data_IF_805036373639
#
_entry.id   IF_805036373639
#
_cell.length_a   1.000
_cell.length_b   1.000
_cell.length_c   1.000
_cell.angle_alpha   90.00
_cell.angle_beta   90.00
_cell.angle_gamma   90.00
#
_symmetry.space_group_name_H-M   'P 1'
#
loop_
_entity.id
_entity.type
_entity.pdbx_description
1 polymer ?
#
# COMPACT_ATOMS: atom_id res chain seq x y z
N UNK A 1 22.62 -2.19 1.05
CA UNK A 1 21.77 -3.21 1.20
C UNK A 1 20.67 -2.27 2.10
N UNK A 2 19.26 -2.37 1.29
CA UNK A 2 18.02 -2.46 1.78
C UNK A 2 16.62 -3.24 2.18
N UNK A 3 16.76 -3.15 3.82
CA UNK A 3 16.23 -4.16 4.46
C UNK A 3 14.75 -3.46 5.01
N UNK A 4 13.37 -4.04 4.62
CA UNK A 4 12.00 -3.06 4.62
C UNK A 4 11.40 -4.31 5.77
N UNK A 5 10.73 -3.94 6.25
CA UNK A 5 9.84 -4.46 7.45
C UNK A 5 8.28 -3.47 7.16
N UNK A 6 8.00 -3.95 6.46
CA UNK A 6 6.36 -3.52 6.07
C UNK A 6 5.25 -4.09 6.96
N UNK A 7 4.52 -3.04 7.61
CA UNK A 7 3.14 -3.41 8.69
C UNK A 7 2.29 -2.86 7.23
N UNK A 8 1.10 -3.51 6.77
CA UNK A 8 -0.04 -3.04 6.38
C UNK A 8 -1.53 -3.40 6.89
N UNK A 9 -2.01 -2.44 6.75
CA UNK A 9 -3.52 -2.27 7.51
C UNK A 9 -4.48 -1.85 6.67
N UNK A 10 -5.41 -2.91 6.11
CA UNK A 10 -6.44 -2.77 5.03
C UNK A 10 -7.10 -1.52 5.52
N UNK A 11 -7.64 -0.47 4.74
CA UNK A 11 -8.50 0.74 5.36
C UNK A 11 -9.52 0.69 3.84
N UNK A 12 -10.73 0.75 4.76
CA UNK A 12 -12.06 1.20 4.00
C UNK A 12 -12.61 2.15 4.72
N UNK A 13 -12.80 3.28 3.86
CA UNK A 13 -13.61 5.03 4.07
C UNK A 13 -14.92 4.97 2.81
N UNK A 14 -16.14 5.37 3.55
CA UNK A 14 -17.47 5.90 3.01
C UNK A 14 -17.52 7.10 2.21
N UNK A 15 -17.57 7.25 0.72
CA UNK A 15 -17.95 8.29 0.54
C UNK A 15 -19.22 8.71 0.34
N UNK A 16 -19.82 9.42 -0.47
CA UNK A 16 -21.49 10.00 -0.99
C UNK A 16 -22.24 8.96 -1.86
N UNK A 17 -21.54 8.02 -2.13
CA UNK A 17 -21.62 6.76 -3.33
C UNK A 17 -21.36 5.48 -3.36
N UNK A 18 -20.49 5.08 -2.31
CA UNK A 18 -19.98 3.84 -2.88
C UNK A 18 -18.54 3.38 -0.64
N UNK A 19 -18.53 2.48 -1.37
CA UNK A 19 -17.23 2.08 -0.62
C UNK A 19 -15.72 2.30 -1.15
N UNK A 20 -15.02 2.70 -0.04
CA UNK A 20 -13.45 3.25 -0.97
C UNK A 20 -12.69 1.96 -0.28
N UNK A 21 -11.54 1.14 -0.62
CA UNK A 21 -10.46 0.63 -0.65
C UNK A 21 -9.57 1.03 -0.10
N UNK A 22 -8.16 0.99 0.76
CA UNK A 22 -7.22 1.64 -0.13
C UNK A 22 -6.85 0.77 1.23
N UNK A 23 -4.97 0.91 1.19
CA UNK A 23 -4.41 0.69 2.12
C UNK A 23 -3.03 1.70 2.90
N UNK A 24 -2.62 1.19 4.23
CA UNK A 24 -1.76 1.72 4.90
C UNK A 24 -0.90 1.02 4.84
N UNK A 25 0.39 1.38 4.54
CA UNK A 25 1.57 0.90 4.76
C UNK A 25 2.63 1.65 5.53
N UNK A 26 3.01 1.16 6.94
CA UNK A 26 3.77 1.74 7.33
C UNK A 26 5.26 0.85 7.23
N UNK A 27 6.63 1.39 7.07
CA UNK A 27 7.94 0.32 6.84
C UNK A 27 8.42 1.40 7.42
N UNK A 28 9.83 0.65 7.86
CA UNK A 28 11.17 1.03 8.24
C UNK A 28 12.16 0.34 7.32
N UNK A 29 13.03 1.14 6.81
CA UNK A 29 14.04 0.93 6.06
C UNK A 29 15.75 1.49 6.17
N UNK A 30 16.71 0.51 5.94
CA UNK A 30 17.57 1.34 6.30
C UNK A 30 18.77 0.98 5.10
N UNK A 31 19.25 2.50 5.12
CA UNK A 31 20.31 2.73 4.11
C UNK A 31 21.68 2.17 4.74
N UNK A 32 22.19 1.47 4.48
CA UNK A 32 23.61 0.78 4.34
C UNK A 32 24.91 2.24 4.31
N UNK A 33 24.60 2.59 3.22
CA UNK A 33 25.58 4.05 2.51
C UNK A 33 24.93 5.06 1.61
N UNK A 34 25.64 6.16 1.55
CA UNK A 34 24.94 7.42 0.66
C UNK A 34 24.57 6.50 -0.57
N UNK A 35 23.17 7.19 -1.61
CA UNK A 35 23.19 6.45 -2.75
C UNK A 35 22.67 7.73 -3.35
N UNK A 36 23.46 7.62 -4.82
CA UNK A 36 23.13 9.17 -5.21
C UNK A 36 21.59 9.51 -5.91
N UNK A 37 21.21 8.30 -6.61
CA UNK A 37 19.82 8.35 -6.82
C UNK A 37 18.77 7.83 -5.35
N UNK A 38 16.96 8.70 -5.31
CA UNK A 38 16.79 8.18 -4.16
C UNK A 38 16.22 6.77 -4.46
N UNK A 39 16.22 5.46 -3.63
CA UNK A 39 15.26 4.17 -3.76
C UNK A 39 14.05 4.66 -4.12
N UNK A 40 13.36 3.47 -5.05
CA UNK A 40 11.86 4.27 -5.20
C UNK A 40 11.05 2.81 -4.63
N UNK A 41 10.28 2.93 -3.59
CA UNK A 41 9.03 1.97 -3.34
C UNK A 41 7.92 2.49 -4.63
N UNK A 42 7.54 1.32 -5.19
CA UNK A 42 6.44 0.95 -5.96
C UNK A 42 5.44 -0.14 -4.86
N UNK A 43 4.48 0.71 -4.51
CA UNK A 43 3.06 -0.31 -4.25
C UNK A 43 2.45 -0.35 -5.38
N UNK A 44 2.16 -1.88 -5.38
CA UNK A 44 0.92 -1.66 -6.44
C UNK A 44 -0.61 -2.68 -5.53
N UNK A 45 -1.55 -2.44 -6.62
CA UNK A 45 -2.98 -3.26 -5.93
C UNK A 45 -3.10 -3.78 -6.69
N UNK A 46 -3.37 -5.28 -6.60
CA UNK A 46 -3.79 -5.88 -7.71
C UNK A 46 -5.14 -7.11 -7.22
N UNK A 47 -5.90 -6.92 -8.73
CA UNK A 47 -6.84 -8.13 -8.14
C UNK A 47 -6.69 -9.93 -8.14
N UNK A 48 -7.40 -10.56 -8.04
CA UNK A 48 -7.32 -12.06 -8.12
C UNK A 48 -6.78 -12.76 -9.47
N UNK A 49 -6.54 -11.84 -10.24
CA UNK A 49 -6.57 -12.11 -11.29
C UNK A 49 -4.21 -11.47 -11.41
N UNK A 50 -3.99 -11.43 -10.54
CA UNK A 50 -2.92 -10.57 -11.06
C UNK A 50 -2.90 -9.10 -11.83
N UNK A 51 -3.95 -8.33 -12.06
CA UNK A 51 -3.95 -7.27 -12.60
C UNK A 51 -3.86 -5.93 -11.91
N UNK A 52 -3.14 -5.85 -11.84
CA UNK A 52 -2.90 -3.64 -11.64
C UNK A 52 -4.21 -3.24 -11.15
N UNK A 53 -4.69 -2.81 -10.28
CA UNK A 53 -5.82 -2.25 -10.72
C UNK A 53 -5.34 0.27 -10.02
N UNK A 54 -4.23 -0.46 -9.02
CA UNK A 54 -3.69 1.51 -8.51
C UNK A 54 -2.07 1.07 -8.37
N UNK A 55 -1.31 1.98 -8.26
CA UNK A 55 0.22 2.18 -8.15
C UNK A 55 0.47 3.53 -7.45
N UNK A 56 1.20 3.13 -6.40
CA UNK A 56 1.94 4.06 -5.75
C UNK A 56 3.18 4.31 -6.01
N UNK A 57 3.77 5.11 -5.28
CA UNK A 57 5.26 5.43 -5.50
C UNK A 57 5.80 6.54 -4.62
N UNK A 58 6.85 5.95 -3.63
CA UNK A 58 7.33 6.75 -2.74
C UNK A 58 8.77 6.93 -2.96
N UNK A 59 9.74 7.98 -2.88
CA UNK A 59 11.41 8.46 -3.28
C UNK A 59 11.47 8.33 -2.04
N UNK A 60 12.56 7.39 -1.74
CA UNK A 60 13.57 7.29 -0.04
C UNK A 60 14.22 8.62 -0.41
N UNK A 61 14.83 8.25 1.21
CA UNK A 61 16.03 9.25 1.04
C UNK A 61 17.68 8.54 0.34
N UNK A 62 18.54 9.32 0.41
CA UNK A 62 19.30 9.45 -0.09
C UNK A 62 20.77 9.18 0.81
N UNK A 63 20.71 9.26 1.76
CA UNK A 63 21.83 9.45 2.92
C UNK A 63 21.82 7.97 3.77
N UNK A 64 22.81 7.80 3.98
CA UNK A 64 22.89 6.52 4.79
C UNK A 64 22.03 6.38 6.25
N UNK A 65 21.31 5.46 7.01
CA UNK A 65 20.82 5.75 8.15
C UNK A 65 19.53 4.70 8.29
N UNK A 66 18.38 4.88 9.44
CA UNK A 66 17.34 4.18 9.36
C UNK A 66 16.28 5.16 9.70
N UNK A 67 15.35 5.04 8.58
CA UNK A 67 14.12 5.83 8.30
C UNK A 67 12.59 4.98 8.47
N UNK A 68 11.72 5.81 9.14
CA UNK A 68 10.41 5.04 9.26
C UNK A 68 9.71 6.08 8.40
N UNK A 69 9.12 5.48 7.66
CA UNK A 69 8.12 6.25 6.52
C UNK A 69 6.93 5.60 6.56
N UNK A 70 5.70 6.25 5.57
CA UNK A 70 4.16 5.60 5.56
C UNK A 70 4.01 5.96 4.06
N UNK A 71 2.97 4.64 3.61
CA UNK A 71 2.78 5.29 2.42
C UNK A 71 1.18 4.82 2.33
N UNK A 72 0.31 5.95 2.06
CA UNK A 72 -1.38 6.02 2.05
C UNK A 72 -1.48 5.26 0.51
N UNK A 73 -1.80 4.03 0.52
CA UNK A 73 -2.63 3.55 -1.14
C UNK A 73 -3.61 4.13 -1.76
N UNK A 74 -4.03 4.55 -2.32
CA UNK A 74 -5.16 4.80 -3.61
C UNK A 74 -6.30 4.19 -3.37
N UNK A 75 -7.70 5.12 -2.56
CA UNK A 75 -9.02 4.77 -2.46
C UNK A 75 -9.17 4.39 -3.84
N UNK A 76 -9.54 3.32 -4.70
CA UNK A 76 -10.58 2.40 -5.46
C UNK A 76 -11.90 2.26 -4.77
N UNK A 77 -12.59 2.63 -5.51
CA UNK A 77 -13.90 2.04 -5.66
C UNK A 77 -14.23 0.58 -5.79
N UNK A 78 -14.66 0.40 -4.69
CA UNK A 78 -14.76 -1.24 -4.13
C UNK A 78 -16.57 -1.96 -5.16
N UNK A 79 -16.65 -3.29 -5.53
CA UNK A 79 -17.82 -3.18 -6.03
C UNK A 79 -18.58 -3.73 -5.06
N UNK A 80 -18.79 -3.30 -3.78
CA UNK A 80 -19.43 -4.20 -2.61
C UNK A 80 -20.72 -2.90 -2.03
N UNK A 81 -21.53 -3.72 -1.42
CA UNK A 81 -22.97 -2.91 -1.78
C UNK A 81 -22.72 -2.29 0.26
N UNK A 82 -22.80 -0.77 0.16
CA UNK A 82 -22.44 -0.20 1.32
C UNK A 82 -23.95 -0.49 2.66
N UNK A 83 -24.75 -1.28 2.17
CA UNK A 83 -25.19 -2.52 3.66
C UNK A 83 -24.90 -3.73 3.58
N UNK A 84 -23.34 -3.92 3.47
CA UNK A 84 -22.55 -4.89 3.82
C UNK A 84 -21.69 -4.41 5.14
N UNK A 85 -21.96 -4.93 6.28
CA UNK A 85 -20.95 -4.78 7.06
C UNK A 85 -19.95 -4.92 7.30
N UNK A 86 -19.28 -4.19 8.28
CA UNK A 86 -17.50 -3.63 7.47
C UNK A 86 -16.98 -4.54 7.78
N UNK A 87 -16.66 -5.19 8.60
CA UNK A 87 -15.85 -6.33 9.49
C UNK A 87 -15.72 -7.33 7.47
N UNK A 88 -17.33 -7.20 7.66
CA UNK A 88 -17.04 -8.55 5.75
C UNK A 88 -16.55 -7.70 4.79
N UNK A 89 -16.40 -6.18 4.73
CA UNK A 89 -16.16 -5.72 3.44
C UNK A 89 -14.81 -5.73 3.47
N UNK A 90 -14.19 -5.94 5.04
CA UNK A 90 -12.43 -5.83 5.09
C UNK A 90 -12.20 -7.32 4.98
N UNK A 91 -12.81 -8.42 5.18
CA UNK A 91 -12.55 -9.79 4.34
C UNK A 91 -12.60 -10.09 3.34
N UNK A 92 -13.30 -9.76 2.77
CA UNK A 92 -13.79 -9.95 1.31
C UNK A 92 -12.39 -9.13 0.23
N UNK A 93 -12.44 -8.06 0.69
CA UNK A 93 -11.35 -7.06 0.23
C UNK A 93 -9.65 -7.58 0.61
N UNK A 94 -9.64 -7.99 1.93
CA UNK A 94 -8.21 -9.07 1.78
C UNK A 94 -8.20 -10.20 1.10
N UNK A 95 -9.84 -11.24 0.61
CA UNK A 95 -10.01 -12.18 0.19
C UNK A 95 -9.82 -11.74 -1.73
N UNK A 96 -9.86 -10.63 -2.12
CA UNK A 96 -10.08 -10.43 -3.21
C UNK A 96 -8.82 -9.51 -4.06
N UNK A 97 -7.74 -9.02 -3.10
CA UNK A 97 -6.78 -7.77 -3.32
C UNK A 97 -5.78 -7.91 -2.67
N UNK A 98 -4.66 -8.00 -3.91
CA UNK A 98 -3.41 -8.42 -3.08
C UNK A 98 -2.56 -7.12 -3.12
N UNK A 99 -1.73 -6.83 -1.99
CA UNK A 99 -0.44 -5.57 -2.46
C UNK A 99 0.91 -6.26 -2.59
N UNK A 100 1.40 -5.68 -3.91
CA UNK A 100 2.67 -6.08 -4.16
C UNK A 100 3.53 -4.76 -4.18
N UNK A 101 4.59 -4.82 -2.93
CA UNK A 101 5.59 -3.35 -2.60
C UNK A 101 7.35 -4.10 -3.39
N UNK A 102 7.72 -3.14 -4.02
CA UNK A 102 8.69 -3.61 -4.57
C UNK A 102 9.82 -2.43 -4.24
N UNK A 103 11.01 -2.53 -4.40
CA UNK A 103 12.01 -1.31 -4.34
C UNK A 103 12.97 -1.44 -5.80
N UNK A 104 12.71 -0.41 -5.99
CA UNK A 104 13.68 -0.01 -7.35
C UNK A 104 14.82 0.93 -7.24
#
# INVERSE_FOLDING_TARGET
MISIEPKYDFITTMDKSGLLGGINLDFVYTLTQDVQRPPVIVMEMLNKDRTVLATETKLLRTKAGTYQDFIIGDKIRLPYNVATDREKVIKRLTDDYYYRITVK
#
